data_IF_186164649410
#
_entry.id   IF_186164649410
#
_cell.length_a   1.000
_cell.length_b   1.000
_cell.length_c   1.000
_cell.angle_alpha   90.00
_cell.angle_beta   90.00
_cell.angle_gamma   90.00
#
_symmetry.space_group_name_H-M   'P 1'
#
loop_
_entity.id
_entity.type
_entity.pdbx_description
1 polymer ?
#
# COMPACT_ATOMS: atom_id res chain seq x y z
N UNK A 1 8.62 20.69 45.03
CA UNK A 1 7.43 20.09 43.78
C UNK A 1 8.22 19.43 42.83
N UNK A 2 8.27 17.90 42.85
CA UNK A 2 8.36 17.31 41.62
C UNK A 2 6.78 17.22 40.78
N UNK A 3 7.12 18.14 39.67
CA UNK A 3 5.73 18.39 39.07
C UNK A 3 6.18 17.56 37.64
N UNK A 4 7.31 17.31 37.42
CA UNK A 4 8.04 16.81 35.97
C UNK A 4 9.22 15.70 36.59
N UNK A 5 9.00 14.79 35.79
CA UNK A 5 10.35 13.79 35.97
C UNK A 5 11.53 13.89 35.16
N UNK A 6 11.73 15.23 35.37
CA UNK A 6 13.19 16.06 34.98
C UNK A 6 13.91 15.00 35.59
N UNK A 7 14.70 14.10 34.38
CA UNK A 7 15.48 13.19 34.13
C UNK A 7 16.53 13.93 33.86
N UNK A 8 17.94 14.19 34.63
CA UNK A 8 18.95 15.08 34.18
C UNK A 8 19.33 14.87 32.80
N UNK A 9 19.36 16.09 32.60
CA UNK A 9 18.78 16.78 30.55
C UNK A 9 20.29 16.33 30.69
N UNK A 10 21.41 14.96 30.72
CA UNK A 10 22.50 15.22 29.75
C UNK A 10 22.14 14.28 28.61
N UNK A 11 21.34 14.07 27.79
CA UNK A 11 21.02 14.35 26.52
C UNK A 11 21.27 15.08 25.28
N UNK A 12 21.92 14.15 24.45
CA UNK A 12 23.08 15.32 23.91
C UNK A 12 21.88 15.42 22.87
N UNK A 13 21.77 16.96 22.06
CA UNK A 13 20.87 17.79 21.29
C UNK A 13 20.93 16.93 19.96
N UNK A 14 21.76 16.18 19.49
CA UNK A 14 22.18 15.58 18.19
C UNK A 14 22.50 14.85 18.36
N UNK A 15 22.20 12.96 18.12
CA UNK A 15 23.13 12.05 17.61
C UNK A 15 22.96 11.61 16.36
N UNK A 16 24.44 11.88 15.18
CA UNK A 16 24.09 11.08 13.97
C UNK A 16 24.24 9.83 13.87
N UNK A 17 24.25 9.44 15.28
CA UNK A 17 24.56 7.65 14.76
C UNK A 17 22.75 7.03 15.22
N UNK A 18 21.49 7.79 15.11
CA UNK A 18 20.44 7.29 15.37
C UNK A 18 19.80 8.18 14.11
N UNK A 19 20.40 8.43 13.19
CA UNK A 19 19.78 8.49 12.10
C UNK A 19 19.39 7.70 11.49
N UNK A 20 20.13 6.26 11.15
CA UNK A 20 19.44 5.33 10.38
C UNK A 20 18.08 4.75 10.88
N UNK A 21 18.58 4.54 12.14
CA UNK A 21 17.01 4.25 12.68
C UNK A 21 16.11 5.03 12.79
N UNK A 22 16.16 6.32 12.79
CA UNK A 22 15.12 7.64 12.32
C UNK A 22 14.36 7.89 11.08
N UNK A 23 15.10 7.36 10.05
CA UNK A 23 14.69 7.39 8.40
C UNK A 23 14.06 6.44 7.92
N UNK A 24 13.95 5.01 8.75
CA UNK A 24 12.58 4.26 8.17
C UNK A 24 11.65 4.79 9.16
N UNK A 25 11.62 5.08 10.34
CA UNK A 25 10.21 5.13 10.96
C UNK A 25 9.64 6.58 10.82
N UNK A 26 10.34 7.25 10.08
CA UNK A 26 9.68 8.77 9.63
C UNK A 26 8.99 8.26 8.33
N UNK A 27 9.62 7.50 7.37
CA UNK A 27 9.22 7.21 6.12
C UNK A 27 8.22 6.36 6.84
N UNK A 28 7.74 5.16 7.52
CA UNK A 28 6.61 4.80 7.38
C UNK A 28 5.63 5.62 8.18
N UNK A 29 5.75 6.59 9.58
CA UNK A 29 4.95 7.94 9.95
C UNK A 29 4.39 9.20 8.44
N UNK A 30 4.94 9.02 7.01
CA UNK A 30 4.19 9.48 6.18
C UNK A 30 3.92 8.51 5.32
N UNK A 31 3.39 7.27 5.46
CA UNK A 31 3.31 6.03 4.35
C UNK A 31 1.36 6.33 4.22
N UNK A 32 1.05 7.37 3.26
CA UNK A 32 -0.08 7.49 2.89
C UNK A 32 -0.24 7.50 1.43
N UNK A 33 0.52 6.45 0.81
CA UNK A 33 0.92 6.79 -0.15
C UNK A 33 -1.02 5.52 -1.33
N UNK A 34 -0.32 4.29 -0.45
CA UNK A 34 -1.54 3.40 -0.84
C UNK A 34 -2.94 4.00 -0.78
N UNK A 35 -3.61 5.04 0.23
CA UNK A 35 -4.49 5.42 0.31
C UNK A 35 -5.23 6.84 -0.37
N UNK A 36 -4.08 7.87 -0.53
CA UNK A 36 -4.16 8.77 -1.77
C UNK A 36 -5.56 9.06 -2.67
N UNK A 37 -5.36 7.53 -3.90
CA UNK A 37 -6.46 7.63 -4.86
C UNK A 37 -7.47 7.47 -4.08
N UNK A 38 -7.92 6.79 -3.06
CA UNK A 38 -9.36 6.35 -2.18
C UNK A 38 -9.59 7.68 -1.91
N UNK A 39 -8.87 8.26 -1.43
CA UNK A 39 -9.23 9.78 -0.95
C UNK A 39 -9.32 11.06 -1.17
N UNK A 40 -8.71 10.33 -2.61
CA UNK A 40 -8.53 11.59 -3.75
C UNK A 40 -10.00 11.62 -4.93
N UNK A 41 -10.60 10.47 -4.57
CA UNK A 41 -11.81 9.83 -5.59
C UNK A 41 -13.24 10.84 -4.93
N UNK A 42 -13.07 11.10 -4.03
CA UNK A 42 -14.53 12.07 -3.21
C UNK A 42 -14.65 13.38 -3.56
N UNK A 43 -13.16 14.08 -3.70
CA UNK A 43 -12.79 15.52 -4.04
C UNK A 43 -13.49 15.82 -5.41
N UNK A 44 -14.83 17.12 -4.37
CA UNK A 44 -15.28 17.68 -6.03
C UNK A 44 -14.66 18.39 -7.22
N UNK A 45 -13.38 19.48 -6.64
CA UNK A 45 -12.43 19.58 -7.07
C UNK A 45 -11.29 19.18 -7.31
N UNK A 46 -10.54 18.20 -8.14
CA UNK A 46 -9.75 17.78 -8.81
C UNK A 46 -8.23 18.62 -8.52
N UNK A 47 -8.21 20.10 -9.06
CA UNK A 47 -7.20 20.84 -8.95
C UNK A 47 -6.98 21.14 -7.33
N UNK A 48 -7.56 21.16 -7.00
CA UNK A 48 -7.23 21.43 -5.19
C UNK A 48 -6.45 20.45 -4.23
N UNK A 49 -6.41 18.94 -5.07
CA UNK A 49 -6.02 17.64 -4.42
C UNK A 49 -4.21 18.16 -3.74
N UNK A 50 -3.58 18.74 -4.87
CA UNK A 50 -2.15 19.06 -4.72
C UNK A 50 -2.07 19.44 -3.36
N UNK A 51 -2.61 21.24 -3.00
CA UNK A 51 -2.55 21.80 -1.66
C UNK A 51 -3.47 21.29 -1.04
N UNK A 52 -4.28 20.21 -0.96
CA UNK A 52 -5.07 19.84 0.25
C UNK A 52 -3.81 18.56 1.32
N UNK A 53 -3.21 17.87 0.37
CA UNK A 53 -2.42 16.88 0.52
C UNK A 53 -0.81 17.94 1.09
N UNK A 54 -0.80 19.22 0.56
CA UNK A 54 0.30 19.48 1.08
C UNK A 54 0.10 20.51 2.58
N UNK A 55 -0.55 20.58 2.62
CA UNK A 55 -1.24 21.39 4.16
C UNK A 55 -1.33 20.04 5.36
N UNK A 56 -1.99 19.23 4.57
CA UNK A 56 -1.97 17.74 5.36
C UNK A 56 -0.79 17.39 5.77
N UNK A 57 0.44 17.03 4.95
CA UNK A 57 0.99 16.60 5.52
C UNK A 57 2.64 17.72 5.80
N UNK A 58 2.40 18.90 5.98
CA UNK A 58 3.06 20.02 6.47
C UNK A 58 2.08 20.18 8.22
N UNK A 59 0.81 20.00 8.02
CA UNK A 59 0.24 19.86 9.95
C UNK A 59 0.84 18.43 10.36
N UNK A 60 0.93 17.15 9.56
CA UNK A 60 1.78 16.51 10.28
C UNK A 60 2.87 16.38 10.53
N UNK A 61 3.85 16.90 9.85
CA UNK A 61 4.88 16.76 10.30
C UNK A 61 5.33 17.90 11.21
N UNK A 62 4.90 19.02 11.52
CA UNK A 62 4.55 20.20 12.66
C UNK A 62 4.62 19.56 14.16
N UNK A 63 3.20 18.91 13.61
CA UNK A 63 2.48 17.97 14.74
C UNK A 63 3.86 17.04 15.50
N UNK A 64 4.29 16.21 14.78
CA UNK A 64 5.32 14.77 14.97
C UNK A 64 6.59 15.86 15.22
N UNK A 65 7.07 16.67 15.15
CA UNK A 65 8.23 17.32 15.36
C UNK A 65 8.13 18.26 16.42
N UNK A 66 7.09 18.45 16.76
CA UNK A 66 6.45 19.11 18.29
C UNK A 66 6.52 18.21 19.17
N UNK A 67 5.79 16.95 18.85
CA UNK A 67 5.61 15.65 20.02
C UNK A 67 6.92 15.20 20.01
N UNK A 68 7.55 15.24 19.02
CA UNK A 68 9.11 14.03 19.67
C UNK A 68 10.22 15.02 20.31
N UNK A 69 9.88 16.65 20.00
CA UNK A 69 10.52 17.49 20.62
C UNK A 69 9.88 17.87 21.91
N UNK A 70 8.73 17.70 22.67
CA UNK A 70 8.04 17.77 23.61
C UNK A 70 8.55 16.23 24.50
N UNK A 71 8.81 15.28 23.94
CA UNK A 71 9.11 14.21 24.63
C UNK A 71 10.11 13.77 25.19
N UNK A 72 11.30 14.21 23.59
CA UNK A 72 12.74 13.90 24.25
C UNK A 72 12.90 15.42 25.54
N UNK A 73 12.52 16.56 25.81
CA UNK A 73 12.63 17.23 26.46
C UNK A 73 12.68 17.10 27.19
N UNK A 74 11.21 16.67 27.69
CA UNK A 74 10.50 16.02 29.02
C UNK A 74 11.60 15.10 29.86
N UNK A 75 11.23 13.51 28.60
CA UNK A 75 12.05 12.41 29.25
C UNK A 75 13.51 11.73 29.11
N UNK A 76 14.13 12.68 28.52
CA UNK A 76 15.64 12.95 28.34
C UNK A 76 15.90 11.79 28.13
N UNK A 77 17.10 11.19 27.94
CA UNK A 77 17.63 9.46 27.69
C UNK A 77 16.72 8.68 27.88
N UNK A 78 15.82 8.59 28.73
CA UNK A 78 15.20 7.47 29.84
C UNK A 78 13.93 7.05 28.56
N UNK A 79 14.04 7.61 27.30
CA UNK A 79 12.61 7.21 26.53
C UNK A 79 12.60 5.89 26.07
N UNK A 80 11.34 5.27 26.51
CA UNK A 80 10.99 4.19 25.69
C UNK A 80 10.35 4.28 24.47
N UNK A 81 10.70 2.94 23.54
CA UNK A 81 10.04 2.84 22.24
C UNK A 81 8.95 2.99 22.03
N UNK A 82 8.36 3.23 22.95
CA UNK A 82 6.62 3.83 22.78
C UNK A 82 6.49 4.62 23.69
N UNK A 83 6.52 6.33 23.40
CA UNK A 83 6.04 7.25 24.28
C UNK A 83 5.07 7.28 25.03
N UNK A 84 4.42 6.96 25.08
CA UNK A 84 2.72 6.29 26.03
C UNK A 84 3.52 5.02 27.13
N UNK A 85 4.36 4.39 26.85
CA UNK A 85 5.06 3.72 28.32
C UNK A 85 5.89 4.55 28.98
N UNK A 86 6.72 5.88 29.12
CA UNK A 86 6.80 6.60 29.41
C UNK A 86 5.82 7.19 30.76
N UNK A 87 4.86 7.23 30.66
CA UNK A 87 3.40 7.81 31.19
C UNK A 87 3.66 6.98 32.74
N UNK A 88 3.74 5.02 32.35
CA UNK A 88 3.73 4.35 33.46
C UNK A 88 3.49 4.98 34.83
N UNK A 89 4.75 5.41 35.05
CA UNK A 89 5.32 6.15 36.36
C UNK A 89 4.64 7.63 36.38
N UNK A 90 3.58 7.94 35.81
CA UNK A 90 3.28 9.12 35.85
C UNK A 90 2.70 9.51 37.17
N UNK A 91 3.17 10.54 38.52
CA UNK A 91 2.79 10.55 39.69
C UNK A 91 2.00 11.99 40.07
N UNK A 92 2.05 12.65 39.26
CA UNK A 92 1.82 14.30 39.20
C UNK A 92 2.89 15.20 40.01
N UNK A 93 1.75 16.61 39.90
CA UNK A 93 2.71 17.31 40.93
C UNK A 93 2.63 17.28 42.46
N UNK A 94 2.81 16.01 43.03
CA UNK A 94 3.27 15.68 44.25
C UNK A 94 4.19 16.42 44.81
N UNK A 95 3.83 16.97 46.77
CA UNK A 95 5.03 17.19 46.93
C UNK A 95 5.43 16.36 47.60
N UNK A 96 6.81 16.30 47.58
CA UNK A 96 7.74 15.01 48.69
C UNK A 96 7.40 14.88 50.00
N UNK A 97 6.89 13.43 50.44
CA UNK A 97 6.15 13.72 52.09
C UNK A 97 7.31 14.32 52.93
N UNK A 98 6.59 14.83 54.10
CA UNK A 98 7.62 15.96 55.08
C UNK A 98 8.45 14.62 56.08
N UNK A 99 8.50 13.35 55.80
CA UNK A 99 9.21 12.41 56.76
C UNK A 99 9.22 11.30 55.55
N UNK A 100 10.37 10.80 55.48
CA UNK A 100 10.74 9.48 54.19
C UNK A 100 10.95 9.02 55.09
N UNK A 101 9.33 8.06 55.84
CA UNK A 101 9.56 7.18 57.18
C UNK A 101 9.94 5.38 56.64
N UNK A 102 10.54 4.70 57.47
CA UNK A 102 10.96 3.16 57.37
C UNK A 102 10.41 2.76 56.01
N UNK A 103 10.86 2.38 54.85
CA UNK A 103 9.89 1.94 53.60
C UNK A 103 9.33 1.12 53.49
N UNK A 104 8.05 1.52 53.42
CA UNK A 104 6.80 0.69 53.44
C UNK A 104 7.13 -0.59 52.24
N UNK A 105 7.90 -0.82 51.50
CA UNK A 105 8.62 -1.49 50.54
C UNK A 105 9.71 -2.06 51.18
N UNK A 106 10.25 -2.87 51.23
CA UNK A 106 11.86 -3.60 51.34
C UNK A 106 12.36 -3.32 50.18
N UNK A 107 13.69 -2.51 49.95
CA UNK A 107 14.40 -1.62 49.07
C UNK A 107 13.82 -0.39 48.61
N UNK A 108 12.63 0.02 48.96
CA UNK A 108 12.33 1.73 48.20
C UNK A 108 13.37 2.54 48.18
N UNK A 109 14.54 3.00 46.94
CA UNK A 109 14.92 3.56 46.98
C UNK A 109 15.48 5.31 47.62
N UNK A 110 14.19 5.46 48.11
CA UNK A 110 13.51 6.73 48.57
C UNK A 110 13.93 7.29 49.86
N UNK A 111 15.12 7.13 50.29
CA UNK A 111 15.39 7.56 51.60
C UNK A 111 15.61 9.33 51.98
N UNK A 112 15.72 9.98 50.93
CA UNK A 112 15.88 11.21 50.68
C UNK A 112 14.88 12.23 49.47
N UNK A 113 14.67 13.76 49.94
CA UNK A 113 14.28 13.87 49.10
C UNK A 113 14.88 14.39 47.63
N UNK A 114 16.43 14.18 47.74
CA UNK A 114 17.06 14.04 46.38
C UNK A 114 16.83 12.79 45.62
N UNK A 115 16.18 11.80 46.75
CA UNK A 115 16.02 10.05 45.76
C UNK A 115 14.41 10.49 45.55
N UNK A 116 13.72 11.28 45.71
CA UNK A 116 12.50 11.30 45.51
C UNK A 116 12.25 11.18 43.89
N UNK A 117 11.22 10.05 43.00
CA UNK A 117 11.22 9.77 42.08
C UNK A 117 9.55 8.89 41.96
N UNK A 118 9.54 8.45 40.29
CA UNK A 118 8.09 8.23 40.09
C UNK A 118 8.19 6.22 41.42
N UNK A 119 9.01 5.89 41.24
CA UNK A 119 9.29 4.65 41.61
C UNK A 119 8.99 4.71 43.04
N UNK A 120 8.93 5.73 43.78
CA UNK A 120 8.43 5.76 45.22
C UNK A 120 6.96 5.74 45.64
N UNK A 121 6.24 6.01 44.89
CA UNK A 121 4.80 6.29 45.08
C UNK A 121 4.17 4.82 44.68
N UNK A 122 3.48 4.08 45.62
CA UNK A 122 2.69 3.13 44.92
C UNK A 122 1.45 3.97 44.46
N UNK A 123 1.38 2.75 43.33
CA UNK A 123 -0.15 3.26 42.34
C UNK A 123 -1.84 4.12 43.35
N UNK A 124 -1.55 3.10 44.69
CA UNK A 124 -2.42 3.64 45.71
C UNK A 124 -2.42 4.78 46.34
N UNK A 125 -1.27 5.86 45.99
CA UNK A 125 -0.94 6.63 46.85
C UNK A 125 -0.67 7.90 45.93
N UNK A 126 -1.45 7.48 44.62
CA UNK A 126 -1.65 8.90 43.11
C UNK A 126 -2.48 9.20 43.57
N UNK A 127 -2.57 10.72 43.07
CA UNK A 127 -3.99 11.52 43.33
C UNK A 127 -4.29 10.87 42.16
N UNK A 128 -5.69 11.10 42.60
CA UNK A 128 -7.16 10.62 41.24
C UNK A 128 -6.43 10.89 39.84
N UNK A 129 -6.05 12.19 39.85
CA UNK A 129 -6.26 12.77 38.72
C UNK A 129 -4.66 12.27 37.86
N UNK A 130 -4.10 12.13 38.58
CA UNK A 130 -2.38 11.28 38.06
C UNK A 130 -2.71 9.96 37.52
N UNK A 131 -3.56 8.92 38.09
CA UNK A 131 -3.93 8.00 37.92
C UNK A 131 -4.79 7.88 36.55
N UNK A 132 -5.38 9.01 36.39
CA UNK A 132 -6.64 8.68 35.43
C UNK A 132 -5.50 9.40 34.02
N UNK A 133 -4.85 10.41 34.01
CA UNK A 133 -4.38 11.01 33.03
C UNK A 133 -3.15 9.50 32.38
N UNK A 134 -2.89 8.80 33.77
CA UNK A 134 -1.39 7.74 33.14
C UNK A 134 -2.72 6.52 32.20
N UNK A 135 -3.81 6.50 32.98
CA UNK A 135 -4.85 5.28 32.28
C UNK A 135 -4.65 6.00 31.30
N UNK A 136 -5.65 6.98 30.30
CA UNK A 136 -5.87 7.38 29.38
C UNK A 136 -5.07 7.33 28.19
N UNK A 137 -3.43 7.74 28.89
CA UNK A 137 -2.64 7.85 28.04
C UNK A 137 -1.82 6.47 27.39
N UNK A 138 -2.43 5.44 28.39
CA UNK A 138 -1.67 4.10 28.41
C UNK A 138 -2.37 3.16 27.25
N UNK A 139 -4.05 3.17 27.57
CA UNK A 139 -5.29 2.57 26.84
C UNK A 139 -5.09 3.04 25.17
N UNK A 140 -4.85 4.18 25.39
CA UNK A 140 -5.85 4.89 24.15
C UNK A 140 -5.46 4.32 23.20
N UNK A 141 -3.39 3.94 22.88
CA UNK A 141 -3.35 3.44 21.98
C UNK A 141 -3.80 2.62 21.20
N UNK A 142 -3.94 1.26 22.81
CA UNK A 142 -4.24 -0.30 22.78
C UNK A 142 -5.96 0.24 21.98
N UNK A 143 -6.72 0.89 22.17
CA UNK A 143 -7.90 1.23 21.71
C UNK A 143 -8.15 1.28 20.48
N UNK A 144 -7.12 2.39 19.85
CA UNK A 144 -7.09 2.90 18.60
C UNK A 144 -6.78 1.87 17.77
N UNK A 145 -5.47 1.16 18.38
CA UNK A 145 -5.18 0.02 17.15
C UNK A 145 -6.36 -1.26 17.59
N UNK A 146 -7.21 -1.72 18.59
CA UNK A 146 -8.14 -2.68 18.59
C UNK A 146 -9.36 -2.08 17.47
N UNK A 147 -9.65 -0.92 17.34
CA UNK A 147 -10.69 -0.77 16.18
C UNK A 147 -10.11 -0.39 14.74
N UNK A 148 -9.12 -0.19 14.67
CA UNK A 148 -8.31 -0.15 13.40
C UNK A 148 -7.89 -1.44 12.75
N UNK A 149 -7.35 -2.52 13.84
CA UNK A 149 -6.86 -3.67 12.77
C UNK A 149 -7.93 -4.46 12.56
N UNK A 150 -9.09 -4.86 12.64
CA UNK A 150 -10.25 -5.34 11.97
C UNK A 150 -10.57 -4.97 10.40
N UNK A 151 -10.38 -3.71 10.33
CA UNK A 151 -10.82 -2.81 9.11
C UNK A 151 -9.96 -3.38 8.55
N UNK A 152 -8.57 -3.07 8.87
CA UNK A 152 -7.04 -3.36 7.94
C UNK A 152 -6.97 -4.98 7.68
N UNK A 153 -7.40 -5.47 8.56
CA UNK A 153 -7.71 -7.31 8.04
C UNK A 153 -8.59 -7.27 6.81
N UNK A 154 -10.06 -6.44 7.21
CA UNK A 154 -10.91 -6.89 5.83
C UNK A 154 -10.33 -6.42 4.87
N UNK A 155 -10.18 -5.18 4.73
CA UNK A 155 -9.31 -4.56 3.59
C UNK A 155 -8.36 -5.06 2.77
N UNK A 156 -7.25 -5.37 3.59
CA UNK A 156 -5.89 -6.67 2.86
C UNK A 156 -6.99 -8.02 2.57
N UNK A 157 -7.41 -8.27 3.29
CA UNK A 157 -8.52 -9.67 2.97
C UNK A 157 -9.17 -9.94 1.52
N UNK A 158 -9.87 -8.25 1.02
CA UNK A 158 -10.73 -8.50 0.29
C UNK A 158 -9.67 -7.76 -0.85
N UNK A 159 -8.98 -7.06 -0.70
CA UNK A 159 -7.54 -6.87 -1.72
C UNK A 159 -6.72 -8.14 -2.10
N UNK A 160 -6.52 -9.22 -1.35
CA UNK A 160 -5.67 -10.76 -1.93
C UNK A 160 -7.16 -11.24 -2.72
N UNK A 161 -8.32 -11.39 -1.74
CA UNK A 161 -9.13 -11.92 -2.77
C UNK A 161 -9.41 -11.57 -4.28
N UNK A 162 -9.65 -10.25 -4.55
CA UNK A 162 -9.29 -9.04 -5.39
C UNK A 162 -8.24 -9.66 -6.52
N UNK A 163 -7.23 -9.72 -6.34
CA UNK A 163 -5.81 -9.92 -6.79
C UNK A 163 -5.67 -11.48 -7.29
N UNK A 164 -6.03 -12.59 -6.27
CA UNK A 164 -6.52 -13.97 -6.47
C UNK A 164 -7.69 -14.50 -7.67
N UNK A 165 -8.31 -13.79 -7.53
CA UNK A 165 -10.01 -14.75 -7.80
C UNK A 165 -10.77 -13.57 -8.76
N UNK A 166 -9.79 -11.73 -9.00
CA UNK A 166 -10.59 -11.36 -9.77
C UNK A 166 -11.74 -10.44 -8.91
N UNK A 167 -11.76 -9.21 -9.33
CA UNK A 167 -13.14 -8.28 -8.26
C UNK A 167 -14.28 -8.66 -8.31
N UNK A 168 -14.90 -9.81 -9.33
CA UNK A 168 -16.04 -10.43 -9.96
C UNK A 168 -16.17 -10.86 -8.06
N UNK A 169 -15.43 -11.60 -7.74
CA UNK A 169 -14.99 -12.45 -7.02
C UNK A 169 -15.69 -12.16 -5.10
N UNK A 170 -14.93 -10.72 -5.34
CA UNK A 170 -15.09 -9.41 -4.32
C UNK A 170 -16.78 -9.01 -3.86
N UNK A 171 -17.31 -9.35 -5.05
CA UNK A 171 -18.87 -8.70 -4.71
C UNK A 171 -19.90 -9.64 -4.39
N UNK A 172 -20.71 -9.88 -3.62
CA UNK A 172 -22.09 -10.51 -2.96
C UNK A 172 -22.37 -11.29 -4.16
N UNK A 173 -22.65 -12.65 -4.73
CA UNK A 173 -23.58 -12.95 -5.44
C UNK A 173 -25.00 -11.98 -5.59
N UNK A 174 -25.18 -12.03 -6.76
CA UNK A 174 -26.74 -11.19 -6.48
C UNK A 174 -27.79 -11.96 -5.91
N UNK A 175 -28.81 -11.47 -5.06
CA UNK A 175 -29.25 -12.00 -4.17
C UNK A 175 -30.53 -12.97 -4.86
N UNK A 176 -31.17 -12.28 -5.87
CA UNK A 176 -31.84 -13.28 -6.96
C UNK A 176 -31.24 -14.18 -7.26
N UNK A 177 -30.34 -14.38 -7.94
CA UNK A 177 -30.07 -15.57 -8.75
C UNK A 177 -30.78 -17.05 -8.02
N UNK A 178 -30.14 -17.19 -6.65
CA UNK A 178 -31.10 -18.35 -6.13
C UNK A 178 -32.50 -18.64 -5.87
N UNK A 179 -33.07 -17.48 -5.31
CA UNK A 179 -34.62 -17.83 -5.92
C UNK A 179 -34.93 -18.31 -7.01
N UNK A 180 -34.75 -17.90 -8.42
CA UNK A 180 -34.95 -18.41 -9.80
C UNK A 180 -34.36 -19.56 -10.17
N UNK A 181 -33.07 -20.14 -9.39
CA UNK A 181 -32.30 -21.41 -9.58
C UNK A 181 -33.23 -22.14 -9.43
N UNK A 182 -33.62 -22.08 -7.84
CA UNK A 182 -34.24 -22.91 -7.16
C UNK A 182 -35.54 -23.14 -7.66
N UNK A 183 -36.05 -21.72 -7.86
CA UNK A 183 -37.54 -22.03 -8.87
C UNK A 183 -37.10 -22.76 -10.43
N UNK A 184 -36.21 -22.65 -10.89
CA UNK A 184 -36.31 -23.33 -12.25
C UNK A 184 -35.75 -24.71 -12.36
N UNK A 185 -34.91 -25.33 -11.02
CA UNK A 185 -34.85 -26.44 -11.01
C UNK A 185 -35.74 -27.44 -9.80
N UNK A 186 -36.90 -26.84 -9.52
CA UNK A 186 -38.28 -26.82 -9.14
C UNK A 186 -38.98 -27.65 -10.26
N UNK A 187 -39.24 -26.63 -11.50
CA UNK A 187 -39.95 -26.69 -12.66
C UNK A 187 -39.09 -27.79 -13.07
N UNK A 188 -38.06 -28.20 -13.62
CA UNK A 188 -37.31 -29.01 -14.22
C UNK A 188 -37.09 -30.55 -13.39
N UNK A 189 -37.30 -30.62 -11.93
CA UNK A 189 -37.35 -31.79 -11.04
C UNK A 189 -39.04 -32.12 -11.28
N UNK A 190 -39.93 -31.51 -12.26
CA UNK A 190 -41.73 -31.76 -12.36
C UNK A 190 -41.76 -32.25 -12.99
N UNK A 191 -40.83 -32.45 -14.44
CA UNK A 191 -40.60 -32.87 -15.68
C UNK A 191 -40.65 -34.82 -15.85
N UNK A 192 -39.86 -35.25 -15.15
CA UNK A 192 -39.11 -36.30 -15.48
C UNK A 192 -39.82 -37.88 -14.93
N UNK A 193 -41.25 -37.75 -14.56
CA UNK A 193 -41.87 -38.74 -13.69
C UNK A 193 -42.76 -39.49 -14.93
N UNK A 194 -42.58 -39.20 -16.18
CA UNK A 194 -43.56 -39.78 -16.97
C UNK A 194 -43.24 -40.16 -18.35
N UNK A 195 -41.93 -40.63 -18.71
CA UNK A 195 -41.23 -40.92 -20.28
C UNK A 195 -40.87 -42.49 -20.04
N UNK A 196 -42.01 -43.04 -20.86
CA UNK A 196 -41.70 -44.80 -20.78
C UNK A 196 -40.30 -45.34 -22.42
N UNK A 197 -39.93 -46.13 -21.78
CA UNK A 197 -39.10 -46.92 -22.65
C UNK A 197 -39.23 -47.07 -24.23
N UNK A 198 -38.22 -46.81 -24.94
CA UNK A 198 -37.90 -48.30 -25.99
C UNK A 198 -36.71 -47.54 -27.09
N UNK A 199 -36.32 -48.18 -27.39
CA UNK A 199 -35.20 -48.78 -28.49
C UNK A 199 -33.79 -48.33 -28.83
N UNK A 200 -33.31 -49.16 -28.76
CA UNK A 200 -31.98 -49.59 -29.93
C UNK A 200 -31.62 -48.67 -30.74
N UNK A 201 -30.16 -48.36 -31.06
CA UNK A 201 -29.52 -48.88 -32.39
C UNK A 201 -28.09 -48.33 -32.22
N UNK A 202 -26.95 -48.55 -32.39
CA UNK A 202 -25.71 -49.23 -32.90
C UNK A 202 -25.43 -47.99 -33.88
N UNK A 203 -23.89 -47.18 -33.61
CA UNK A 203 -23.13 -46.96 -34.42
C UNK A 203 -21.68 -47.36 -33.98
N UNK A 204 -20.84 -47.93 -34.93
CA UNK A 204 -19.08 -48.08 -34.70
C UNK A 204 -18.58 -47.03 -35.13
N UNK A 205 -17.75 -46.59 -33.69
CA UNK A 205 -16.71 -45.39 -34.81
C UNK A 205 -15.41 -45.72 -34.10
N UNK A 206 -14.18 -45.99 -34.96
CA UNK A 206 -12.73 -46.51 -34.48
C UNK A 206 -11.64 -45.48 -33.81
N UNK A 207 -11.23 -45.61 -33.01
CA UNK A 207 -10.05 -44.45 -32.08
C UNK A 207 -8.89 -43.95 -32.70
N UNK A 208 -8.92 -43.08 -33.33
CA UNK A 208 -8.26 -42.11 -33.86
C UNK A 208 -6.67 -41.74 -32.66
N UNK A 209 -5.71 -43.07 -32.70
CA UNK A 209 -4.41 -41.79 -31.92
C UNK A 209 -4.03 -40.52 -32.78
N UNK A 210 -4.23 -39.34 -31.76
CA UNK A 210 -3.33 -38.60 -32.26
C UNK A 210 -3.36 -37.43 -30.76
N UNK A 211 -2.83 -37.34 -30.14
CA UNK A 211 -2.48 -36.30 -28.67
C UNK A 211 -2.07 -36.29 -27.36
N UNK A 212 -1.00 -36.33 -27.48
CA UNK A 212 -0.20 -36.65 -25.38
C UNK A 212 0.34 -35.23 -25.45
N UNK A 213 0.02 -34.24 -26.32
CA UNK A 213 0.85 -32.93 -25.93
C UNK A 213 0.24 -31.94 -24.82
N UNK A 214 -1.41 -32.33 -24.77
CA UNK A 214 -1.74 -31.27 -23.99
C UNK A 214 -2.72 -31.98 -22.33
N UNK A 215 -2.35 -33.12 -21.77
CA UNK A 215 -2.51 -33.46 -20.89
C UNK A 215 -1.68 -32.51 -19.42
N UNK A 216 -0.99 -31.82 -19.53
CA UNK A 216 -0.45 -31.43 -18.33
C UNK A 216 -1.34 -29.24 -18.47
N UNK A 217 -1.64 -28.79 -19.23
CA UNK A 217 -2.70 -27.98 -19.37
C UNK A 217 -4.06 -27.77 -18.61
N UNK A 218 -4.41 -29.10 -18.36
CA UNK A 218 -6.05 -29.92 -18.85
C UNK A 218 -6.08 -29.63 -16.93
N UNK A 219 -4.76 -29.88 -16.38
CA UNK A 219 -5.15 -30.19 -14.95
C UNK A 219 -5.01 -28.78 -14.24
N UNK A 220 -4.41 -27.48 -14.31
CA UNK A 220 -4.39 -26.28 -14.06
C UNK A 220 -6.06 -25.93 -13.82
N UNK A 221 -6.51 -26.33 -14.80
CA UNK A 221 -8.21 -25.72 -15.21
C UNK A 221 -9.19 -26.28 -14.01
N UNK A 222 -8.78 -27.62 -13.23
CA UNK A 222 -9.68 -28.05 -12.83
C UNK A 222 -9.97 -27.49 -11.01
N UNK A 223 -8.51 -26.94 -11.06
CA UNK A 223 -8.70 -26.24 -9.64
C UNK A 223 -9.92 -25.23 -9.62
N UNK A 224 -9.65 -24.22 -10.67
CA UNK A 224 -9.92 -22.43 -10.94
C UNK A 224 -11.37 -23.05 -11.02
N UNK A 225 -11.53 -23.86 -11.66
CA UNK A 225 -13.56 -24.18 -12.09
C UNK A 225 -14.10 -24.67 -10.64
N UNK A 226 -13.58 -25.63 -9.70
CA UNK A 226 -14.31 -25.98 -8.46
C UNK A 226 -14.27 -24.37 -7.28
N UNK A 227 -13.30 -23.81 -7.50
CA UNK A 227 -13.24 -22.02 -6.70
C UNK A 227 -14.67 -21.77 -7.53
N UNK A 228 -14.50 -21.21 -8.78
CA UNK A 228 -15.85 -20.43 -9.49
C UNK A 228 -17.26 -21.08 -9.04
N UNK A 229 -17.15 -22.40 -8.56
CA UNK A 229 -18.85 -23.05 -8.32
C UNK A 229 -19.07 -22.90 -7.20
N UNK A 230 -17.72 -22.57 -6.41
CA UNK A 230 -17.57 -22.17 -4.60
C UNK A 230 -18.48 -20.87 -4.61
N UNK A 231 -17.91 -19.86 -5.32
CA UNK A 231 -18.35 -18.38 -5.03
C UNK A 231 -19.46 -18.20 -5.59
N UNK A 232 -20.17 -19.05 -7.10
CA UNK A 232 -21.89 -19.19 -7.04
C UNK A 232 -22.39 -19.06 -5.31
N UNK A 233 -22.02 -20.03 -4.52
CA UNK A 233 -23.23 -20.21 -3.53
C UNK A 233 -22.81 -18.66 -2.37
N UNK A 234 -23.86 -18.53 -1.80
CA UNK A 234 -23.55 -17.70 -0.49
C UNK A 234 -22.59 -18.06 0.40
N UNK A 235 -22.78 -19.32 0.89
CA UNK A 235 -22.55 -20.35 2.11
C UNK A 235 -20.55 -19.88 1.55
N UNK A 236 -20.49 -20.53 -0.35
CA UNK A 236 -18.94 -20.84 -0.47
C UNK A 236 -18.36 -19.28 -0.78
N UNK A 237 -19.03 -18.33 -0.92
CA UNK A 237 -18.47 -16.98 -1.18
C UNK A 237 -18.10 -16.61 0.33
N UNK A 238 -18.82 -16.87 1.30
CA UNK A 238 -18.88 -15.93 2.76
C UNK A 238 -17.85 -16.98 3.44
N UNK A 239 -17.68 -18.09 2.85
CA UNK A 239 -16.03 -19.10 3.35
C UNK A 239 -14.72 -18.34 2.67
N UNK A 240 -14.95 -18.68 1.26
CA UNK A 240 -13.61 -18.07 1.07
C UNK A 240 -13.55 -16.54 1.52
N UNK A 241 -14.32 -15.66 1.89
CA UNK A 241 -14.17 -14.23 2.25
C UNK A 241 -13.48 -14.40 3.33
N UNK A 242 -13.86 -15.02 4.64
CA UNK A 242 -13.40 -15.35 5.72
C UNK A 242 -11.81 -15.92 5.57
N UNK A 243 -11.77 -17.11 4.69
CA UNK A 243 -10.75 -17.62 4.75
C UNK A 243 -9.45 -16.26 4.60
N UNK A 244 -9.35 -15.63 3.74
CA UNK A 244 -8.50 -14.90 2.93
C UNK A 244 -8.59 -13.78 4.04
N UNK A 245 -9.50 -13.23 4.71
CA UNK A 245 -9.70 -12.44 6.03
C UNK A 245 -8.71 -12.98 7.05
N UNK A 246 -8.79 -14.31 7.32
CA UNK A 246 -7.84 -15.05 8.22
C UNK A 246 -6.11 -14.87 8.02
N UNK A 247 -6.31 -15.38 6.69
CA UNK A 247 -4.74 -15.03 5.90
C UNK A 247 -4.15 -14.02 6.25
N UNK A 248 -5.10 -12.74 6.37
CA UNK A 248 -4.52 -11.63 6.11
C UNK A 248 -4.08 -11.17 8.12
N UNK A 249 -5.20 -11.61 8.90
CA UNK A 249 -5.49 -11.46 9.84
C UNK A 249 -4.62 -12.32 10.99
N UNK A 250 -4.40 -13.68 10.67
CA UNK A 250 -3.30 -14.58 11.57
C UNK A 250 -2.10 -14.25 11.39
N UNK A 251 -1.35 -14.45 10.56
CA UNK A 251 0.31 -13.69 10.63
C UNK A 251 0.57 -12.65 11.61
N UNK A 252 -0.20 -11.76 11.60
CA UNK A 252 0.36 -10.51 11.82
C UNK A 252 -0.23 -11.00 13.78
N UNK A 253 -1.00 -11.79 13.93
CA UNK A 253 -1.45 -12.01 15.40
C UNK A 253 -0.38 -13.30 16.33
N UNK A 254 -0.01 -14.49 14.92
CA UNK A 254 1.21 -15.06 15.16
C UNK A 254 2.52 -14.14 15.52
N UNK A 255 2.60 -13.17 14.60
CA UNK A 255 3.95 -12.59 14.47
C UNK A 255 4.13 -11.78 15.86
N UNK A 256 3.10 -11.31 16.55
CA UNK A 256 3.06 -10.23 17.91
C UNK A 256 3.46 -11.67 18.92
N UNK A 257 3.16 -12.98 18.81
CA UNK A 257 3.85 -13.81 20.25
C UNK A 257 5.74 -13.93 19.89
N UNK A 258 5.84 -13.68 19.05
CA UNK A 258 7.11 -13.58 18.44
C UNK A 258 8.37 -12.56 18.52
N UNK A 259 7.20 -11.39 17.94
CA UNK A 259 8.34 -9.95 17.75
C UNK A 259 7.41 -8.75 19.18
N UNK A 260 8.25 -8.45 20.02
CA UNK A 260 7.59 -7.43 21.38
C UNK A 260 8.39 -6.16 21.02
N UNK A 261 9.59 -6.20 20.13
CA UNK A 261 10.32 -5.17 19.77
C UNK A 261 9.32 -4.29 18.62
N UNK A 262 8.74 -2.97 18.91
CA UNK A 262 8.06 -2.39 17.88
C UNK A 262 8.76 -1.67 17.44
N UNK A 263 10.39 -1.12 18.04
CA UNK A 263 11.23 -0.30 16.93
C UNK A 263 11.81 -1.48 15.93
N UNK A 264 11.86 -2.49 16.28
CA UNK A 264 12.51 -3.55 15.11
C UNK A 264 11.07 -3.13 14.21
N UNK A 265 9.89 -3.47 14.45
CA UNK A 265 8.67 -4.08 13.59
C UNK A 265 8.65 -2.93 12.86
N UNK A 266 8.86 -1.07 13.19
CA UNK A 266 9.18 -0.08 12.76
C UNK A 266 10.02 0.06 11.83
N UNK A 267 11.19 -0.05 12.03
CA UNK A 267 12.20 0.58 11.24
C UNK A 267 12.17 -0.63 10.24
N UNK A 268 11.91 -2.33 10.34
CA UNK A 268 11.21 -3.03 9.06
C UNK A 268 10.60 -2.47 8.22
N UNK A 269 8.79 -2.09 8.77
CA UNK A 269 8.23 -1.95 7.72
C UNK A 269 8.79 0.16 7.30
N UNK A 270 9.32 0.46 7.46
CA UNK A 270 9.40 1.49 7.19
C UNK A 270 10.55 1.46 5.78
N UNK A 271 11.37 0.38 6.01
CA UNK A 271 12.09 -0.18 4.41
C UNK A 271 11.06 -1.05 3.50
N UNK A 272 10.43 -1.34 4.15
CA UNK A 272 9.27 -1.57 2.54
C UNK A 272 8.27 -0.16 2.32
N UNK A 273 8.11 0.83 3.18
CA UNK A 273 7.94 1.90 3.07
C UNK A 273 8.88 2.83 2.01
N UNK A 274 10.08 2.73 1.90
CA UNK A 274 10.85 2.86 0.76
C UNK A 274 10.70 2.48 -0.81
N UNK A 275 10.25 0.91 -0.78
CA UNK A 275 9.61 0.68 -1.76
C UNK A 275 8.67 1.68 -2.35
N UNK A 276 7.33 0.97 -1.60
CA UNK A 276 6.38 1.90 -1.76
C UNK A 276 6.14 3.65 -1.93
N UNK A 277 6.55 4.35 -1.52
CA UNK A 277 7.11 5.87 -1.47
C UNK A 277 7.76 6.51 -2.54
N UNK A 278 8.70 5.20 -2.62
CA UNK A 278 10.10 6.16 -3.88
C UNK A 278 10.10 5.53 -4.62
N UNK A 279 10.10 4.04 -4.99
CA UNK A 279 10.73 2.87 -6.39
C UNK A 279 9.48 3.33 -6.87
N UNK A 280 8.02 2.48 -6.33
CA UNK A 280 7.51 2.38 -7.04
C UNK A 280 6.75 3.52 -7.84
N UNK A 281 6.23 4.68 -7.49
CA UNK A 281 5.56 5.69 -8.19
C UNK A 281 6.67 6.07 -8.82
N UNK A 282 8.30 6.46 -9.20
CA UNK A 282 9.22 6.76 -9.56
C UNK A 282 9.28 5.73 -11.13
N UNK A 283 9.09 4.28 -10.81
CA UNK A 283 8.81 3.45 -12.09
C UNK A 283 7.86 3.67 -12.64
N UNK A 284 6.50 3.85 -11.79
CA UNK A 284 5.08 3.85 -12.54
C UNK A 284 5.26 4.99 -13.38
N UNK A 285 6.19 6.26 -12.66
CA UNK A 285 6.35 7.47 -13.76
C UNK A 285 7.05 7.00 -15.03
N UNK A 286 8.40 6.45 -15.11
CA UNK A 286 8.93 6.49 -15.85
C UNK A 286 8.53 4.99 -17.23
N UNK A 287 7.36 4.51 -16.49
CA UNK A 287 6.63 3.87 -17.53
C UNK A 287 5.56 3.73 -18.18
N UNK A 288 4.67 5.28 -17.21
CA UNK A 288 3.32 6.16 -17.87
C UNK A 288 4.43 6.65 -19.19
N UNK A 289 5.44 7.59 -18.86
CA UNK A 289 6.13 8.12 -20.08
C UNK A 289 6.65 7.32 -20.79
N UNK A 290 7.02 6.37 -20.65
CA UNK A 290 7.57 5.95 -22.03
C UNK A 290 5.96 5.36 -22.99
N UNK A 291 5.10 5.00 -22.06
CA UNK A 291 3.39 4.80 -22.74
C UNK A 291 3.41 5.66 -23.50
N UNK A 292 3.60 7.09 -22.57
CA UNK A 292 2.47 8.25 -23.76
C UNK A 292 3.90 8.37 -25.18
N UNK A 293 5.15 7.98 -24.56
CA UNK A 293 5.83 8.20 -26.13
C UNK A 293 5.70 7.46 -27.58
N UNK A 294 5.34 6.16 -26.95
CA UNK A 294 4.91 5.13 -27.74
C UNK A 294 3.43 5.19 -28.58
N UNK A 295 3.06 5.74 -27.81
CA UNK A 295 1.30 6.09 -28.31
C UNK A 295 1.15 7.30 -29.09
N UNK A 296 2.42 8.04 -28.68
CA UNK A 296 2.01 9.60 -29.27
C UNK A 296 3.04 9.45 -30.73
N UNK A 297 4.02 8.47 -30.70
CA UNK A 297 5.30 8.08 -32.27
C UNK A 297 4.17 7.53 -33.02
N UNK A 298 2.96 6.56 -32.26
CA UNK A 298 2.16 5.85 -33.51
C UNK A 298 1.06 6.49 -33.77
N UNK A 299 0.32 7.08 -33.15
CA UNK A 299 -0.46 8.48 -33.40
C UNK A 299 0.40 9.35 -34.34
N UNK A 300 1.59 10.25 -34.17
CA UNK A 300 2.04 10.80 -35.61
C UNK A 300 2.47 10.15 -36.48
N UNK A 301 2.96 8.47 -36.51
CA UNK A 301 2.70 7.76 -37.72
C UNK A 301 1.97 7.67 -38.74
N UNK A 302 0.73 7.28 -37.86
CA UNK A 302 -0.57 7.40 -38.65
C UNK A 302 -1.44 8.73 -39.33
N UNK A 303 -1.29 10.13 -38.31
CA UNK A 303 -1.66 11.01 -38.65
C UNK A 303 -1.12 12.10 -39.39
N UNK A 304 0.14 11.43 -39.79
CA UNK A 304 1.39 12.51 -40.82
C UNK A 304 1.25 11.77 -42.03
N UNK A 305 0.33 13.01 -42.68
CA UNK A 305 0.32 12.71 -44.38
C UNK A 305 1.59 12.27 -44.45
N UNK A 306 2.07 10.92 -45.44
CA UNK A 306 3.21 11.33 -46.87
C UNK A 306 3.40 12.26 -47.32
N UNK A 307 2.69 13.34 -47.50
CA UNK A 307 2.70 14.14 -48.24
C UNK A 307 3.06 15.46 -47.59
N UNK A 308 2.85 15.49 -45.72
CA UNK A 308 3.41 16.57 -45.54
C UNK A 308 4.66 17.02 -44.79
N UNK A 309 5.28 15.16 -44.45
CA UNK A 309 6.50 15.17 -44.26
C UNK A 309 7.67 15.62 -45.38
N UNK A 310 7.20 15.51 -46.29
CA UNK A 310 7.60 16.18 -47.68
C UNK A 310 7.89 17.56 -47.77
N UNK A 311 6.63 18.21 -47.67
CA UNK A 311 6.77 19.66 -47.93
C UNK A 311 7.49 20.15 -46.51
N UNK A 312 7.55 20.22 -45.41
CA UNK A 312 8.37 20.36 -44.28
C UNK A 312 9.71 20.41 -44.73
N UNK A 313 9.76 18.94 -44.88
CA UNK A 313 11.70 18.50 -45.03
C UNK A 313 12.26 19.31 -46.35
N UNK A 314 11.51 19.75 -47.27
CA UNK A 314 11.87 20.65 -47.91
C UNK A 314 11.86 22.44 -47.63
N UNK A 315 11.15 22.75 -46.22
CA UNK A 315 10.99 23.99 -45.80
C UNK A 315 12.05 23.92 -44.67
N UNK A 316 12.58 22.98 -43.90
CA UNK A 316 13.06 23.21 -42.90
C UNK A 316 14.60 23.19 -43.70
N UNK A 317 15.34 24.60 -43.33
CA UNK A 317 16.87 25.31 -43.89
C UNK A 317 17.54 23.94 -43.11
N UNK A 318 19.03 23.11 -44.15
CA UNK A 318 19.54 22.20 -43.88
C UNK A 318 20.68 22.81 -42.99
N UNK A 319 20.40 23.07 -41.56
CA UNK A 319 21.48 23.79 -40.82
C UNK A 319 21.42 22.69 -39.18
N UNK A 320 22.51 21.75 -40.10
CA UNK A 320 23.15 20.86 -39.84
C UNK A 320 24.41 21.41 -39.39
N UNK A 321 24.06 22.86 -38.40
CA UNK A 321 25.68 23.01 -37.75
C UNK A 321 25.76 22.59 -36.50
N UNK A 322 26.96 22.21 -35.72
CA UNK A 322 27.30 21.80 -34.83
C UNK A 322 27.51 22.87 -33.54
N UNK A 323 27.28 24.30 -34.25
CA UNK A 323 27.39 25.04 -32.74
C UNK A 323 26.19 25.34 -31.62
N UNK A 324 24.94 24.59 -32.28
CA UNK A 324 23.91 24.28 -31.21
C UNK A 324 24.22 23.71 -29.99
N UNK A 325 25.43 22.71 -30.09
CA UNK A 325 25.72 22.04 -28.86
C UNK A 325 26.46 22.83 -27.72
N UNK A 326 27.20 23.89 -27.87
CA UNK A 326 27.34 24.71 -27.19
C UNK A 326 27.02 26.01 -26.43
N UNK A 327 25.93 25.96 -26.72
CA UNK A 327 25.26 27.01 -26.29
C UNK A 327 23.75 26.75 -25.06
N UNK A 328 24.25 25.79 -24.61
CA UNK A 328 22.97 24.81 -23.81
C UNK A 328 23.52 24.90 -22.08
N UNK A 329 24.83 25.67 -21.83
CA UNK A 329 25.11 26.42 -20.93
C UNK A 329 24.83 27.93 -20.13
N UNK A 330 24.16 28.30 -21.09
CA UNK A 330 23.94 29.96 -20.77
C UNK A 330 22.08 29.65 -20.77
N UNK A 331 21.35 29.16 -19.43
CA UNK A 331 19.70 28.81 -19.77
C UNK A 331 18.70 29.95 -19.54
N UNK A 332 19.34 31.00 -19.59
CA UNK A 332 18.20 32.47 -18.83
C UNK A 332 17.87 33.13 -20.25
N UNK A 333 18.41 32.71 -21.42
CA UNK A 333 18.20 33.73 -22.66
C UNK A 333 17.53 33.29 -24.01
N UNK A 334 16.93 31.98 -23.65
CA UNK A 334 16.19 31.02 -24.64
C UNK A 334 14.69 30.78 -24.58
N UNK A 335 14.36 32.13 -24.14
CA UNK A 335 12.49 32.54 -24.18
C UNK A 335 12.26 33.55 -25.45
N UNK A 336 12.68 32.83 -26.54
CA UNK A 336 12.28 33.79 -27.57
C UNK A 336 10.86 32.93 -28.24
N UNK A 337 10.00 33.79 -27.87
CA UNK A 337 8.71 33.49 -28.34
C UNK A 337 8.41 32.86 -29.63
N UNK A 338 8.65 32.57 -31.03
CA UNK A 338 8.64 31.91 -32.13
C UNK A 338 8.39 30.13 -31.85
N UNK A 339 9.18 30.21 -30.61
CA UNK A 339 9.60 28.61 -30.64
C UNK A 339 8.67 28.13 -29.57
N UNK A 340 7.91 28.88 -28.34
CA UNK A 340 6.71 28.52 -27.99
C UNK A 340 5.56 28.55 -28.62
N UNK A 341 5.23 29.45 -29.73
CA UNK A 341 3.68 29.30 -30.60
C UNK A 341 4.38 28.21 -31.61
N UNK A 342 4.81 28.15 -31.95
CA UNK A 342 5.20 26.70 -32.86
C UNK A 342 4.96 25.81 -32.01
N UNK A 343 5.19 25.09 -30.77
CA UNK A 343 4.59 24.10 -30.36
C UNK A 343 3.62 24.12 -29.93
N UNK A 344 3.11 25.33 -29.58
CA UNK A 344 1.51 25.22 -29.50
C UNK A 344 0.60 25.68 -30.12
N UNK A 345 0.86 25.59 -31.37
CA UNK A 345 0.24 25.39 -32.56
C UNK A 345 0.37 23.96 -33.13
N UNK A 346 1.60 23.42 -32.99
CA UNK A 346 1.81 22.04 -33.67
C UNK A 346 0.80 21.18 -33.00
N UNK A 347 0.90 21.45 -31.24
CA UNK A 347 0.00 20.55 -30.68
C UNK A 347 -1.58 21.09 -30.80
N UNK A 348 -1.99 22.25 -30.89
CA UNK A 348 -3.16 22.29 -31.38
C UNK A 348 -3.81 21.67 -32.97
N UNK A 349 -3.01 21.52 -33.22
CA UNK A 349 -3.03 21.25 -34.96
C UNK A 349 -3.03 19.43 -34.48
N UNK A 350 -2.04 19.35 -33.62
CA UNK A 350 -2.33 17.34 -33.86
C UNK A 350 -3.89 17.23 -32.42
N UNK A 351 -4.01 17.96 -31.73
CA UNK A 351 -5.72 18.05 -30.57
C UNK A 351 -6.49 17.46 -31.90
N UNK A 352 -6.51 18.68 -33.07
CA UNK A 352 -7.64 18.64 -34.10
C UNK A 352 -8.06 17.79 -34.73
N UNK A 353 -6.29 17.07 -35.28
CA UNK A 353 -6.31 16.28 -36.34
C UNK A 353 -7.11 15.16 -35.29
N UNK A 354 -6.76 14.55 -33.99
CA UNK A 354 -6.94 13.56 -33.63
C UNK A 354 -8.95 13.76 -32.96
N UNK A 355 -8.87 15.12 -32.97
CA UNK A 355 -10.52 15.09 -32.96
C UNK A 355 -11.46 14.89 -34.37
N UNK A 356 -10.82 15.12 -35.29
CA UNK A 356 -11.67 14.88 -36.63
C UNK A 356 -11.44 13.72 -37.11
N UNK A 357 -10.25 12.69 -36.46
CA UNK A 357 -10.17 10.79 -37.11
C UNK A 357 -11.24 10.62 -36.35
N UNK A 358 -12.31 10.94 -35.30
CA UNK A 358 -13.03 9.81 -34.96
C UNK A 358 -12.30 9.06 -33.33
N UNK A 359 -10.99 8.71 -33.58
CA UNK A 359 -10.57 7.29 -33.41
C UNK A 359 -11.04 7.81 -31.46
N UNK A 360 -11.53 6.82 -31.30
CA UNK A 360 -11.88 6.74 -29.72
C UNK A 360 -10.39 6.61 -29.02
N UNK A 361 -9.47 6.58 -27.66
CA UNK A 361 -8.53 6.52 -27.19
C UNK A 361 -8.53 4.63 -26.92
N UNK A 362 -9.37 4.58 -26.50
CA UNK A 362 -9.69 3.01 -26.74
C UNK A 362 -9.19 2.58 -28.25
N UNK A 363 -9.98 2.89 -29.54
CA UNK A 363 -9.01 2.49 -30.61
C UNK A 363 -7.79 2.44 -30.65
N UNK A 364 -7.54 3.89 -30.12
CA UNK A 364 -5.80 3.94 -30.93
C UNK A 364 -4.70 2.60 -30.15
N UNK A 365 -5.50 2.63 -28.40
CA UNK A 365 -5.04 1.58 -27.48
C UNK A 365 -4.63 0.32 -28.41
N UNK A 366 -6.03 -0.48 -28.78
CA UNK A 366 -6.08 -1.47 -29.42
C UNK A 366 -5.33 -1.94 -30.81
N UNK A 367 -5.25 -0.98 -31.18
CA UNK A 367 -4.09 -0.99 -32.73
C UNK A 367 -2.59 -0.60 -32.54
N UNK A 368 -2.16 -0.69 -31.74
CA UNK A 368 -0.92 -0.77 -31.12
C UNK A 368 -0.10 -1.59 -30.71
N UNK A 369 -0.51 -3.03 -30.75
CA UNK A 369 0.06 -4.03 -30.15
C UNK A 369 0.28 -4.13 -29.00
N UNK A 370 0.22 -2.60 -28.24
CA UNK A 370 0.33 -2.56 -26.95
C UNK A 370 -0.60 -3.03 -25.92
N UNK A 371 -1.64 -3.64 -26.37
CA UNK A 371 -3.05 -4.70 -25.26
C UNK A 371 -2.14 -5.98 -24.94
N UNK A 372 -1.07 -6.15 -25.50
CA UNK A 372 -0.80 -7.85 -24.69
C UNK A 372 0.63 -6.93 -24.14
N UNK A 373 0.99 -6.17 -23.89
CA UNK A 373 1.26 -5.09 -22.71
C UNK A 373 0.17 -5.02 -21.75
N UNK A 374 -0.78 -4.44 -21.97
CA UNK A 374 -1.99 -3.67 -21.47
C UNK A 374 -2.97 -4.69 -21.20
N UNK A 375 -2.84 -5.95 -20.99
CA UNK A 375 -4.33 -6.62 -20.46
C UNK A 375 -4.14 -5.91 -18.80
N UNK A 376 -5.27 -5.78 -18.86
CA UNK A 376 -5.95 -4.85 -17.45
C UNK A 376 -5.31 -5.28 -16.19
N UNK A 377 -4.98 -4.52 -14.91
CA UNK A 377 -4.43 -4.96 -13.84
C UNK A 377 -5.50 -5.90 -12.93
N UNK A 378 -6.99 -6.24 -14.06
CA UNK A 378 -8.18 -7.19 -13.72
C UNK A 378 -8.06 -8.51 -14.20
N UNK A 379 -7.26 -8.66 -14.72
CA UNK A 379 -7.23 -10.05 -15.12
C UNK A 379 -6.46 -10.81 -13.53
N UNK A 380 -6.71 -12.15 -13.59
CA UNK A 380 -6.32 -12.71 -12.63
C UNK A 380 -4.86 -12.96 -12.39
N UNK A 381 -4.82 -13.07 -11.14
CA UNK A 381 -2.93 -13.04 -11.04
C UNK A 381 -2.41 -14.40 -11.34
N UNK A 382 -3.60 -15.18 -11.44
CA UNK A 382 -2.60 -16.63 -12.38
C UNK A 382 -3.18 -16.57 -13.74
N UNK A 383 -3.98 -15.82 -14.61
CA UNK A 383 -4.00 -15.41 -16.25
C UNK A 383 -3.04 -14.99 -16.50
N UNK A 384 -1.91 -14.04 -15.90
CA UNK A 384 -0.66 -12.54 -16.41
C UNK A 384 0.34 -13.93 -16.57
N UNK A 385 0.64 -15.15 -17.33
CA UNK A 385 2.01 -15.63 -17.73
C UNK A 385 3.03 -14.65 -17.65
N UNK A 386 3.03 -12.93 -17.56
CA UNK A 386 4.12 -12.14 -16.97
C UNK A 386 3.63 -11.11 -16.51
N UNK A 387 3.70 -11.30 -14.98
CA UNK A 387 3.93 -10.53 -13.95
C UNK A 387 5.33 -10.25 -14.42
N UNK A 388 5.88 -8.97 -14.93
CA UNK A 388 7.30 -8.59 -15.25
C UNK A 388 7.97 -9.53 -13.59
N UNK A 389 8.24 -10.79 -14.36
CA UNK A 389 9.24 -11.40 -13.16
C UNK A 389 10.16 -10.54 -12.02
N UNK A 390 10.95 -9.50 -12.61
CA UNK A 390 11.59 -8.55 -11.68
C UNK A 390 10.67 -7.78 -10.69
N UNK A 391 9.16 -7.71 -10.39
CA UNK A 391 8.32 -7.08 -9.75
C UNK A 391 8.03 -7.79 -8.51
N UNK A 392 7.69 -9.25 -9.11
CA UNK A 392 7.52 -10.39 -8.24
C UNK A 392 8.99 -10.80 -7.57
N UNK A 393 9.86 -11.25 -8.13
CA UNK A 393 11.43 -11.79 -8.25
C UNK A 393 11.92 -10.54 -6.91
N UNK A 394 11.44 -9.19 -7.49
CA UNK A 394 12.10 -8.15 -6.31
C UNK A 394 10.95 -7.86 -4.93
N UNK A 395 9.63 -8.48 -5.18
CA UNK A 395 9.13 -8.58 -4.08
C UNK A 395 9.04 -9.25 -3.27
N UNK A 396 9.44 -10.61 -3.90
CA UNK A 396 9.84 -12.18 -2.83
C UNK A 396 11.30 -11.92 -2.43
N UNK A 397 12.38 -11.37 -3.14
CA UNK A 397 13.30 -11.40 -3.08
C UNK A 397 13.85 -10.61 -1.85
N UNK A 398 12.67 -9.08 -1.56
CA UNK A 398 12.49 -8.12 -0.70
C UNK A 398 11.79 -9.04 0.62
N UNK A 399 10.73 -9.39 0.50
CA UNK A 399 10.45 -10.54 1.40
C UNK A 399 11.13 -11.62 2.07
N UNK A 400 11.89 -12.46 1.35
CA UNK A 400 12.82 -13.49 1.65
C UNK A 400 14.08 -12.72 2.39
N UNK A 401 14.73 -11.53 1.71
CA UNK A 401 15.83 -11.06 2.58
C UNK A 401 15.62 -10.39 3.83
N UNK A 402 14.26 -9.85 3.97
CA UNK A 402 13.75 -9.62 5.14
C UNK A 402 13.77 -10.64 6.13
N UNK A 403 13.06 -11.96 5.81
CA UNK A 403 12.59 -12.83 6.55
C UNK A 403 14.21 -13.51 6.88
N UNK A 404 15.46 -13.70 6.09
CA UNK A 404 16.32 -13.91 6.76
C UNK A 404 17.14 -12.61 7.50
N UNK A 405 17.30 -11.34 7.23
CA UNK A 405 17.39 -10.51 8.46
C UNK A 405 16.77 -11.36 9.67
N UNK A 406 15.55 -10.90 9.56
CA UNK A 406 14.87 -11.13 11.16
C UNK A 406 14.95 -12.19 11.42
N UNK A 407 15.06 -13.75 11.02
CA UNK A 407 15.35 -14.46 11.41
C UNK A 407 16.85 -14.52 11.87
N UNK A 408 17.85 -14.40 11.45
CA UNK A 408 19.20 -13.65 11.94
C UNK A 408 19.07 -12.83 13.25
N UNK A 409 18.46 -12.35 12.98
CA UNK A 409 18.52 -11.44 14.29
C UNK A 409 18.22 -11.82 15.59
N UNK A 410 17.14 -12.68 15.21
CA UNK A 410 16.19 -13.32 16.15
C UNK A 410 17.40 -14.08 16.75
N UNK A 411 18.09 -15.34 15.32
CA UNK A 411 19.17 -16.27 15.88
C UNK A 411 20.58 -15.72 16.90
N UNK A 412 20.75 -14.55 16.35
CA UNK A 412 22.25 -13.95 16.99
C UNK A 412 21.98 -13.43 18.37
N UNK A 413 20.45 -13.03 18.88
CA UNK A 413 20.02 -12.70 20.09
C UNK A 413 21.19 -11.28 20.63
N UNK A 414 21.42 -10.78 19.64
CA UNK A 414 21.72 -9.24 19.66
C UNK A 414 20.49 -8.33 20.04
N UNK A 415 20.03 -8.37 21.45
CA UNK A 415 19.32 -7.91 22.07
C UNK A 415 19.14 -5.99 22.05
#
# INVERSE_FOLDING_TARGET
>A
MVCVQTAESNAPWFRASGLGDLIPVCIYAFIFHHSVPILAQPLRNKYTIRRVFAVAFGITCVSYVSIGFFVAYFFGSDINAQCNLNWRSYVGCMHPPAVYGNATLPGAPCSSAASWGPTCVSVSGRPASASIISFIVLIFPALDVLSAFPLNAITLGNNLMSACLGEAAVQPPAADADTESERAALLLGATDADADSSSSSSASGSPGKAGKASLSSARSMCATHRVQRMLRTRRGHRLITVCFRLVAAVPAVVGAAFVSNLDNILQFTGLIGIAIAFLIPAVLRVFALAKTRAVFAHVSSVVAPASTAASVANTLPSTRTLAARRAVDDTDALESAPVASAVEAAEKAVLEAVRSTNITWREALMHTGADKLFETPYSTWFGRGRIPEALFVASVGVAIYVFVVVVHHAATGSS
#
